data_IF_278968562366
#
_entry.id   IF_278968562366
#
_cell.length_a   1.000
_cell.length_b   1.000
_cell.length_c   1.000
_cell.angle_alpha   90.00
_cell.angle_beta   90.00
_cell.angle_gamma   90.00
#
_symmetry.space_group_name_H-M   'P 1'
#
loop_
_entity.id
_entity.type
_entity.pdbx_description
1 polymer ?
#
# COMPACT_ATOMS: atom_id res chain seq x y z
N UNK A 1 -10.75 3.69 3.58
CA UNK A 1 -9.67 2.58 3.36
C UNK A 1 -9.80 1.43 3.06
N UNK A 2 -9.28 0.02 3.35
CA UNK A 2 -8.72 -1.35 2.97
C UNK A 2 -10.73 -1.75 2.39
N UNK A 3 -12.36 -1.43 3.12
CA UNK A 3 -13.18 -1.82 2.85
C UNK A 3 -13.67 -0.92 0.96
N UNK A 4 -13.15 -0.18 0.57
CA UNK A 4 -13.51 0.34 -0.60
C UNK A 4 -14.68 1.63 -0.74
N UNK A 5 -15.14 1.78 0.96
CA UNK A 5 -16.03 3.19 0.62
C UNK A 5 -15.56 4.29 0.93
N UNK A 6 -16.12 5.40 -0.04
CA UNK A 6 -15.58 6.37 -0.99
C UNK A 6 -15.49 7.26 0.37
N UNK A 7 -16.16 7.54 1.29
CA UNK A 7 -16.24 8.20 2.85
C UNK A 7 -17.05 7.72 3.87
N UNK A 8 -16.66 8.32 4.62
CA UNK A 8 -17.25 7.73 6.47
C UNK A 8 -16.33 7.07 7.36
N UNK A 9 -16.70 7.09 8.28
CA UNK A 9 -16.28 5.91 9.65
C UNK A 9 -17.30 5.41 10.20
N UNK A 10 -17.29 4.30 10.93
CA UNK A 10 -18.42 3.89 12.08
C UNK A 10 -17.78 3.92 13.81
N UNK A 11 -18.81 4.17 14.08
CA UNK A 11 -18.25 4.49 15.54
C UNK A 11 -19.57 3.44 15.99
N UNK A 12 -19.00 2.06 17.31
CA UNK A 12 -20.07 1.50 17.85
C UNK A 12 -19.80 1.50 19.21
N UNK A 13 -20.61 0.83 20.07
CA UNK A 13 -20.59 0.91 21.26
C UNK A 13 -22.08 0.45 22.13
N UNK A 14 -22.14 1.33 23.49
CA UNK A 14 -23.22 0.38 24.29
C UNK A 14 -24.26 2.03 23.29
N UNK A 15 -25.35 1.82 24.40
CA UNK A 15 -26.82 2.77 23.80
C UNK A 15 -26.70 4.10 23.90
N UNK A 16 -26.32 4.36 25.92
CA UNK A 16 -25.97 5.38 26.10
C UNK A 16 -24.55 6.21 25.56
N UNK A 17 -23.52 5.35 24.96
CA UNK A 17 -22.39 5.59 24.28
C UNK A 17 -22.52 6.45 23.33
N UNK A 18 -23.22 5.85 22.39
CA UNK A 18 -23.71 5.98 20.63
C UNK A 18 -24.71 7.26 21.00
N UNK A 19 -25.44 7.07 21.86
CA UNK A 19 -26.34 8.67 22.11
C UNK A 19 -25.56 9.54 22.19
N UNK A 20 -24.42 9.97 22.82
CA UNK A 20 -23.84 11.16 23.47
C UNK A 20 -22.83 11.49 21.98
N UNK A 21 -22.32 10.17 21.35
CA UNK A 21 -21.63 10.64 19.97
C UNK A 21 -22.32 10.88 19.14
N UNK A 22 -23.95 10.77 19.09
CA UNK A 22 -24.51 11.22 17.97
C UNK A 22 -24.95 12.67 17.97
N UNK A 23 -24.48 13.37 19.25
CA UNK A 23 -24.97 14.83 19.93
C UNK A 23 -23.68 15.38 19.59
N UNK A 24 -22.74 14.88 20.08
CA UNK A 24 -21.36 15.43 19.80
C UNK A 24 -20.88 15.63 17.75
N UNK A 25 -21.34 14.36 16.87
CA UNK A 25 -20.95 14.21 15.75
C UNK A 25 -22.39 15.69 15.07
N UNK A 26 -23.37 15.91 15.61
CA UNK A 26 -23.96 17.30 15.74
C UNK A 26 -23.31 18.17 15.21
N UNK A 27 -22.98 18.37 16.80
CA UNK A 27 -22.54 19.42 16.77
C UNK A 27 -20.83 19.73 16.09
N UNK A 28 -20.03 18.89 15.81
CA UNK A 28 -19.05 18.95 15.30
C UNK A 28 -19.58 19.02 13.44
N UNK A 29 -20.74 19.26 12.98
CA UNK A 29 -20.99 19.30 11.44
C UNK A 29 -21.26 18.22 11.37
N UNK A 30 -21.05 16.88 11.58
CA UNK A 30 -21.24 15.96 10.98
C UNK A 30 -22.59 15.44 10.10
N UNK A 31 -23.34 15.95 10.71
CA UNK A 31 -24.94 16.09 10.33
C UNK A 31 -25.51 15.37 9.17
N UNK A 32 -24.85 14.83 8.23
CA UNK A 32 -25.25 15.06 6.83
C UNK A 32 -26.58 14.57 7.09
N UNK A 33 -27.51 15.14 5.45
CA UNK A 33 -28.70 14.68 5.23
C UNK A 33 -28.20 13.71 3.94
N UNK A 34 -29.31 12.89 3.42
CA UNK A 34 -29.11 11.39 2.59
C UNK A 34 -28.03 10.88 2.20
N UNK A 35 -27.35 10.74 3.26
CA UNK A 35 -25.98 9.94 3.26
C UNK A 35 -26.38 8.47 3.20
N UNK A 36 -27.45 8.07 3.02
CA UNK A 36 -27.68 6.53 2.44
C UNK A 36 -26.76 5.99 0.98
N UNK A 37 -26.73 6.93 0.20
CA UNK A 37 -25.88 6.75 -1.01
C UNK A 37 -24.22 6.09 -0.32
N UNK A 38 -23.91 6.94 0.72
CA UNK A 38 -22.30 6.54 1.42
C UNK A 38 -22.66 5.60 2.08
N UNK A 39 -23.70 4.69 3.32
CA UNK A 39 -24.14 4.18 4.16
C UNK A 39 -24.04 2.60 3.18
N UNK A 40 -24.30 2.87 1.96
CA UNK A 40 -24.45 1.70 1.22
C UNK A 40 -23.43 1.11 -0.02
N UNK A 41 -22.54 2.11 -0.06
CA UNK A 41 -21.26 1.59 -0.47
C UNK A 41 -20.03 0.78 0.60
N UNK A 42 -20.50 1.41 2.31
CA UNK A 42 -20.03 0.66 3.08
C UNK A 42 -20.49 -0.65 3.51
N UNK A 43 -21.62 -0.42 3.63
CA UNK A 43 -22.19 -1.63 3.38
C UNK A 43 -22.31 -3.10 2.68
N UNK A 44 -21.79 -2.41 1.42
CA UNK A 44 -21.34 -3.38 0.74
C UNK A 44 -20.09 -4.08 0.82
N UNK A 45 -19.21 -2.93 1.05
CA UNK A 45 -17.55 -2.96 1.84
C UNK A 45 -17.52 -4.02 2.90
N UNK A 46 -18.12 -3.89 3.62
CA UNK A 46 -18.63 -4.74 5.15
C UNK A 46 -18.68 -5.96 4.23
N UNK A 47 -19.77 -6.21 3.58
CA UNK A 47 -19.95 -8.25 3.41
C UNK A 47 -18.52 -8.97 2.91
N UNK A 48 -17.74 -7.50 2.46
CA UNK A 48 -16.56 -8.55 1.89
C UNK A 48 -15.41 -8.52 2.34
N UNK A 49 -15.44 -7.93 3.48
CA UNK A 49 -14.20 -7.03 3.93
C UNK A 49 -13.00 -8.46 4.74
N UNK A 50 -13.40 -9.34 4.89
CA UNK A 50 -12.66 -10.26 5.43
C UNK A 50 -11.83 -10.83 4.42
N UNK A 51 -12.38 -10.68 3.10
CA UNK A 51 -11.64 -12.20 1.95
C UNK A 51 -10.61 -10.49 1.01
N UNK A 52 -11.37 -9.62 0.93
CA UNK A 52 -9.99 -7.89 0.92
C UNK A 52 -8.98 -8.21 1.44
N UNK A 53 -9.49 -7.92 2.96
CA UNK A 53 -8.32 -7.81 3.82
C UNK A 53 -7.11 -8.79 3.87
N UNK A 54 -7.77 -9.95 3.86
CA UNK A 54 -6.66 -11.40 3.32
C UNK A 54 -5.58 -11.42 2.12
N UNK A 55 -6.84 -10.74 1.18
CA UNK A 55 -5.82 -10.84 0.00
C UNK A 55 -4.75 -9.82 0.25
N UNK A 56 -5.73 -8.48 0.56
CA UNK A 56 -4.69 -7.40 0.48
C UNK A 56 -3.35 -7.48 1.41
N UNK A 57 -3.35 -8.47 2.86
CA UNK A 57 -2.66 -8.80 3.32
C UNK A 57 -1.13 -9.88 2.41
N UNK A 58 -2.12 -10.83 2.09
CA UNK A 58 -1.26 -11.63 1.29
C UNK A 58 -0.11 -11.29 0.26
N UNK A 59 -0.74 -10.60 -0.29
CA UNK A 59 -0.16 -9.48 -1.25
C UNK A 59 1.05 -8.83 -1.04
N UNK A 60 0.56 -7.86 0.25
CA UNK A 60 2.06 -7.40 1.06
C UNK A 60 2.88 -8.17 1.38
N UNK A 61 2.70 -9.69 1.95
CA UNK A 61 3.77 -10.42 1.92
C UNK A 61 4.37 -10.91 1.08
N UNK A 62 3.80 -11.39 0.17
CA UNK A 62 4.22 -11.99 -1.24
C UNK A 62 5.10 -10.86 -1.66
N UNK A 63 5.25 -9.44 -1.80
CA UNK A 63 6.17 -8.55 -2.10
C UNK A 63 7.03 -8.14 -1.60
N UNK A 64 6.69 -8.82 0.15
CA UNK A 64 8.18 -8.41 1.05
C UNK A 64 8.88 -9.99 1.10
N UNK A 65 8.44 -10.97 0.34
CA UNK A 65 8.99 -12.17 0.54
C UNK A 65 10.01 -12.39 -0.96
N UNK A 66 11.11 -13.12 -0.50
CA UNK A 66 12.24 -13.49 -1.83
C UNK A 66 11.41 -14.32 -2.95
N UNK A 67 11.34 -14.11 -4.24
CA UNK A 67 11.35 -14.84 -5.45
C UNK A 67 12.39 -16.58 -4.72
N UNK A 68 10.96 -17.55 -5.37
CA UNK A 68 11.86 -18.66 -5.07
C UNK A 68 11.72 -19.29 -6.70
N UNK A 69 12.65 -19.89 -7.72
CA UNK A 69 14.20 -20.24 -6.85
C UNK A 69 14.88 -18.55 -7.04
N UNK A 70 15.88 -18.84 -6.12
CA UNK A 70 16.51 -17.30 -6.12
C UNK A 70 17.77 -17.13 -7.61
N UNK A 71 16.80 -16.45 -8.92
CA UNK A 71 17.04 -15.70 -10.33
C UNK A 71 17.00 -14.52 -9.86
N UNK A 72 18.52 -13.51 -9.13
CA UNK A 72 18.56 -12.42 -9.38
C UNK A 72 18.36 -11.75 -8.18
N UNK A 73 18.92 -11.23 -7.64
CA UNK A 73 18.48 -10.22 -6.37
C UNK A 73 18.03 -10.99 -5.09
N UNK A 74 18.53 -11.26 -3.55
CA UNK A 74 18.11 -11.45 -2.54
C UNK A 74 17.41 -10.57 -2.37
N UNK A 75 16.19 -9.90 -2.66
CA UNK A 75 15.20 -8.54 -2.91
C UNK A 75 14.78 -8.24 -1.41
N UNK A 76 15.37 -8.41 -0.72
CA UNK A 76 15.42 -7.52 0.26
C UNK A 76 17.12 -7.06 1.54
N UNK A 77 17.78 -7.54 0.77
CA UNK A 77 19.17 -7.37 1.40
C UNK A 77 19.65 -7.06 0.21
N UNK A 78 19.44 -6.22 -0.57
CA UNK A 78 20.21 -4.32 -1.89
C UNK A 78 20.68 -4.39 -0.68
N UNK A 79 21.98 -3.74 -0.94
CA UNK A 79 23.02 -2.50 -0.28
C UNK A 79 21.82 -1.30 -0.53
N UNK A 80 20.99 -1.26 -1.33
CA UNK A 80 20.04 0.21 -1.14
C UNK A 80 18.56 0.11 -0.41
N UNK A 81 17.70 -1.29 -0.14
CA UNK A 81 16.81 -1.60 0.21
C UNK A 81 16.54 -2.93 1.29
N UNK A 82 15.99 -2.85 1.95
CA UNK A 82 15.75 -3.91 3.21
C UNK A 82 14.07 -3.70 3.58
N UNK A 83 13.85 -4.50 4.22
CA UNK A 83 12.71 -4.72 4.79
C UNK A 83 12.44 -6.13 5.88
N UNK A 84 12.28 -5.77 6.69
CA UNK A 84 12.04 -6.52 7.61
C UNK A 84 10.78 -7.50 7.65
N UNK A 85 10.72 -8.54 7.46
CA UNK A 85 9.52 -9.28 7.19
C UNK A 85 9.06 -10.21 8.31
N UNK A 86 9.06 -10.11 9.45
CA UNK A 86 8.45 -10.47 9.98
C UNK A 86 7.71 -9.11 10.72
N UNK A 87 7.75 -7.72 10.47
CA UNK A 87 6.90 -6.78 11.06
C UNK A 87 5.89 -6.47 9.82
N UNK A 88 5.87 -7.58 8.64
CA UNK A 88 5.14 -7.28 7.76
C UNK A 88 3.54 -7.97 8.12
N UNK A 89 2.59 -7.70 8.86
CA UNK A 89 1.55 -8.26 9.62
C UNK A 89 0.09 -8.44 8.86
N UNK A 90 -0.05 -6.71 8.19
CA UNK A 90 -1.28 -6.39 7.36
C UNK A 90 -0.48 -6.09 5.83
N UNK A 91 -1.78 -5.15 5.46
CA UNK A 91 -1.51 -4.28 4.30
C UNK A 91 -0.25 -3.53 4.27
N UNK A 92 0.69 -3.28 4.97
CA UNK A 92 1.91 -2.53 4.93
C UNK A 92 3.29 -3.17 4.74
N UNK A 93 3.91 -2.66 4.02
CA UNK A 93 5.16 -2.95 3.86
C UNK A 93 6.39 -1.23 4.24
N UNK A 94 7.31 -1.39 5.32
CA UNK A 94 8.12 -0.45 5.63
C UNK A 94 9.33 -0.62 4.45
N UNK A 95 9.85 -0.47 3.49
CA UNK A 95 11.05 -0.42 2.87
C UNK A 95 12.42 0.68 3.16
N UNK A 96 13.06 0.23 3.82
CA UNK A 96 14.58 0.69 4.28
C UNK A 96 14.98 1.03 3.19
N UNK A 97 15.79 2.21 3.02
CA UNK A 97 16.80 2.62 2.15
C UNK A 97 17.80 2.76 3.07
N UNK A 98 18.80 2.10 2.30
CA UNK A 98 20.13 2.24 2.90
C UNK A 98 21.08 3.49 2.24
N UNK A 99 21.77 3.87 3.26
CA UNK A 99 22.75 4.75 2.19
C UNK A 99 22.13 6.37 2.15
N UNK A 100 23.00 7.45 1.75
CA UNK A 100 22.59 8.56 1.37
C UNK A 100 22.23 9.24 0.69
N UNK A 101 22.36 7.80 -0.90
CA UNK A 101 21.36 8.35 -1.87
C UNK A 101 21.15 6.94 -2.41
N UNK A 102 19.87 6.30 -3.34
CA UNK A 102 18.83 7.75 -3.64
C UNK A 102 18.33 7.81 -2.11
N UNK A 103 17.41 9.26 -1.93
CA UNK A 103 16.79 9.72 -0.81
C UNK A 103 15.53 8.91 -0.70
N UNK A 104 14.59 8.09 -0.18
CA UNK A 104 13.28 7.96 0.12
C UNK A 104 12.33 8.84 -1.52
N UNK A 105 12.56 9.76 -1.74
CA UNK A 105 11.57 10.45 -2.32
C UNK A 105 12.22 10.50 -3.45
N UNK A 106 13.55 10.19 -3.77
CA UNK A 106 13.86 10.06 -4.85
C UNK A 106 13.41 8.69 -5.89
N UNK A 107 14.22 7.70 -4.82
CA UNK A 107 13.72 6.39 -5.11
C UNK A 107 12.51 6.22 -5.51
N UNK A 108 11.07 7.13 -5.01
CA UNK A 108 10.00 7.37 -5.48
C UNK A 108 9.56 8.26 -6.57
N UNK A 109 10.26 8.93 -6.84
CA UNK A 109 10.21 9.72 -8.15
C UNK A 109 10.61 8.57 -9.66
N UNK A 110 11.81 7.97 -9.03
CA UNK A 110 12.14 6.78 -10.18
C UNK A 110 11.27 5.66 -10.72
N UNK A 111 10.50 5.50 -9.23
CA UNK A 111 9.74 4.31 -9.27
C UNK A 111 8.05 5.18 -9.78
N UNK A 112 8.15 6.34 -10.24
CA UNK A 112 7.10 6.71 -10.70
C UNK A 112 7.49 6.84 -12.23
N UNK A 113 8.39 7.42 -12.77
CA UNK A 113 8.71 7.30 -13.74
C UNK A 113 9.00 6.05 -14.66
N UNK A 114 8.47 5.90 -16.31
CA UNK A 114 8.29 4.81 -17.08
C UNK A 114 9.54 5.14 -18.14
N UNK A 115 10.39 4.18 -18.57
CA UNK A 115 11.72 4.48 -19.17
C UNK A 115 11.84 4.01 -20.57
N UNK A 116 12.08 4.24 -21.71
CA UNK A 116 12.45 3.19 -22.86
C UNK A 116 12.85 1.82 -22.68
N UNK A 117 13.89 2.21 -21.83
CA UNK A 117 14.61 0.62 -21.56
C UNK A 117 14.66 -0.59 -20.15
N UNK A 118 13.15 0.66 -19.30
CA UNK A 118 12.57 -0.82 -18.77
C UNK A 118 11.31 -1.03 -19.79
N UNK A 119 11.06 -0.52 -20.33
CA UNK A 119 9.76 -1.10 -21.13
C UNK A 119 10.77 -2.27 -22.25
N UNK A 120 12.08 -1.90 -22.72
CA UNK A 120 12.63 -2.83 -23.65
C UNK A 120 13.02 -4.15 -22.43
N UNK A 121 13.20 -4.00 -21.75
CA UNK A 121 13.43 -5.09 -20.55
C UNK A 121 12.73 -6.06 -19.93
N UNK A 122 11.62 -5.06 -19.27
CA UNK A 122 10.30 -5.64 -18.59
C UNK A 122 9.31 -6.13 -19.37
N UNK A 123 9.10 -5.62 -20.93
CA UNK A 123 8.50 -5.50 -22.04
C UNK A 123 6.96 -4.67 -21.21
N UNK A 124 7.04 -4.05 -19.84
CA UNK A 124 5.70 -3.26 -19.55
C UNK A 124 6.11 -2.10 -19.27
N UNK A 125 5.27 -1.19 -19.19
CA UNK A 125 5.55 0.20 -18.90
C UNK A 125 4.32 0.36 -17.18
N UNK A 126 5.29 0.13 -16.71
CA UNK A 126 4.71 0.14 -14.91
C UNK A 126 4.89 1.57 -13.80
N UNK A 127 4.08 2.19 -13.42
CA UNK A 127 4.31 3.05 -13.01
C UNK A 127 3.79 2.62 -11.64
N UNK A 128 5.10 2.75 -10.37
CA UNK A 128 4.45 2.52 -8.71
C UNK A 128 4.84 3.67 -8.20
N UNK A 129 3.28 3.77 -7.38
CA UNK A 129 3.30 5.18 -6.50
C UNK A 129 3.83 4.11 -5.16
N UNK A 130 4.66 4.90 -4.07
CA UNK A 130 4.64 4.81 -2.43
C UNK A 130 4.65 6.04 -1.92
N UNK A 131 5.20 5.54 -0.83
CA UNK A 131 5.11 7.41 0.23
C UNK A 131 6.02 7.30 1.05
N UNK A 132 6.89 7.98 0.51
CA UNK A 132 7.92 8.84 1.50
C UNK A 132 7.91 9.12 2.97
N UNK A 133 8.02 8.40 4.40
CA UNK A 133 8.03 7.90 5.73
C UNK A 133 8.59 8.56 6.52
N UNK A 134 9.94 8.32 6.21
CA UNK A 134 11.09 9.28 7.04
C UNK A 134 11.74 9.64 6.03
N UNK A 135 12.93 10.20 6.82
CA UNK A 135 14.56 10.38 5.84
C UNK A 135 14.89 8.95 5.33
N UNK A 136 14.48 7.30 5.87
CA UNK A 136 15.38 6.36 5.31
C UNK A 136 14.46 4.98 5.10
N UNK A 137 12.60 5.78 5.27
CA UNK A 137 11.59 4.61 4.98
C UNK A 137 10.91 5.01 4.25
N UNK A 138 9.93 4.16 2.81
CA UNK A 138 9.47 3.94 2.23
C UNK A 138 7.79 3.48 2.67
N UNK A 139 7.01 3.94 2.61
CA UNK A 139 5.84 3.10 2.79
C UNK A 139 4.74 2.84 1.41
N UNK A 140 4.63 1.19 1.83
CA UNK A 140 3.89 0.76 0.55
C UNK A 140 2.45 0.30 1.13
N UNK A 141 1.07 0.36 0.64
CA UNK A 141 0.02 0.06 1.39
C UNK A 141 -0.60 -0.69 0.17
N UNK A 142 -0.94 -1.94 0.69
CA UNK A 142 -1.74 -2.52 -0.84
C UNK A 142 -3.48 -2.30 -0.02
N UNK A 143 -4.34 -2.55 -1.53
CA UNK A 143 -6.02 -1.93 -0.97
C UNK A 143 -6.37 -2.46 -2.20
N UNK A 144 -7.53 -2.49 -2.25
CA UNK A 144 -8.87 -3.78 -2.76
C UNK A 144 -7.96 -3.53 -4.69
N UNK A 145 -8.03 -2.21 -4.48
CA UNK A 145 -7.26 -2.02 -5.84
C UNK A 145 -6.18 -2.13 -6.76
N UNK A 146 -5.66 -2.87 -6.18
CA UNK A 146 -3.81 -3.37 -6.23
C UNK A 146 -4.07 -4.78 -5.86
N UNK A 147 -3.90 -5.48 -7.38
CA UNK A 147 -3.86 -7.52 -7.42
C UNK A 147 -2.43 -7.64 -7.20
N UNK A 148 -2.16 -9.30 -7.29
CA UNK A 148 -1.57 -9.63 -7.12
C UNK A 148 -0.55 -9.64 -8.56
N UNK A 149 -1.03 -9.56 -9.71
CA UNK A 149 -0.35 -9.14 -10.68
C UNK A 149 -0.02 -7.60 -10.68
N UNK A 150 -0.75 -6.77 -10.33
CA UNK A 150 0.08 -5.67 -9.63
C UNK A 150 1.09 -5.50 -9.04
N UNK A 151 1.10 -6.42 -7.73
CA UNK A 151 2.35 -6.80 -7.24
C UNK A 151 3.51 -6.91 -7.87
N UNK A 152 3.38 -8.34 -8.88
CA UNK A 152 4.05 -8.80 -9.05
C UNK A 152 4.90 -7.62 -10.29
N UNK A 153 4.08 -6.82 -11.25
CA UNK A 153 4.82 -5.29 -11.63
C UNK A 153 5.62 -4.65 -11.08
N UNK A 154 5.16 -4.40 -9.70
CA UNK A 154 5.40 -3.26 -8.69
C UNK A 154 6.82 -3.89 -7.96
N UNK A 155 6.51 -4.93 -8.07
CA UNK A 155 8.34 -5.57 -7.58
C UNK A 155 8.99 -5.73 -8.83
N UNK A 156 8.83 -6.24 -9.80
CA UNK A 156 9.93 -6.03 -10.91
C UNK A 156 10.35 -4.33 -11.25
N UNK A 157 9.50 -3.44 -11.43
CA UNK A 157 10.09 -2.50 -11.37
C UNK A 157 11.02 -2.35 -10.32
N UNK A 158 10.65 -2.37 -8.77
CA UNK A 158 11.26 -1.95 -7.82
C UNK A 158 12.99 -2.53 -7.98
N UNK A 159 12.67 -4.23 -8.39
CA UNK A 159 13.96 -4.60 -8.74
C UNK A 159 15.18 -3.72 -9.98
N UNK A 160 14.22 -3.42 -10.88
CA UNK A 160 15.02 -2.67 -12.55
C UNK A 160 15.39 -1.26 -11.78
N UNK A 161 14.70 -0.63 -10.86
CA UNK A 161 14.99 0.72 -9.93
C UNK A 161 16.17 1.07 -9.54
N UNK A 162 16.31 -0.33 -8.37
CA UNK A 162 17.38 -0.41 -7.48
C UNK A 162 18.73 -0.89 -8.21
N UNK A 163 18.31 -1.95 -8.85
CA UNK A 163 19.96 -2.27 -10.05
C UNK A 163 20.55 -1.27 -10.37
N UNK A 164 19.37 -0.18 -11.23
CA UNK A 164 20.03 1.06 -11.79
C UNK A 164 20.25 2.28 -10.87
N UNK A 165 20.20 2.36 -9.34
CA UNK A 165 20.47 3.01 -9.16
C UNK A 165 21.84 2.61 -8.06
N UNK A 166 22.34 1.54 -8.72
CA UNK A 166 23.98 0.85 -7.97
C UNK A 166 24.79 0.70 -9.40
N UNK A 167 24.47 1.07 -10.28
CA UNK A 167 25.17 1.32 -11.54
C UNK A 167 25.42 2.70 -12.24
#
# INVERSE_FOLDING_TARGET
>A
QGLGAPAGAVLAGNREFVTEAWHMRKLLGGGMRQAGVLAAAAHLGLQHAKATLRRDHDNARHFAEAPHPPTGIHMLDSPLCSVNLAAVETNIVMVNVRGAWPSPAELCDRLRAVSEEEVAETGQAVSVLLLPWSAHTLRAVWHRDVSDHDTKLAKSKLEFVVRKCQE
#
